data_IF_246496571835
#
_entry.id   IF_246496571835
#
_cell.length_a   1.000
_cell.length_b   1.000
_cell.length_c   1.000
_cell.angle_alpha   90.00
_cell.angle_beta   90.00
_cell.angle_gamma   90.00
#
_symmetry.space_group_name_H-M   'P 1'
#
loop_
_entity.id
_entity.type
_entity.pdbx_description
1 polymer ?
#
# COMPACT_ATOMS: atom_id res chain seq x y z
N UNK A 1 -1.30 6.36 1.65
CA UNK A 1 -2.61 5.90 2.24
C UNK A 1 -3.29 6.86 2.02
N UNK A 2 -4.33 6.69 0.63
CA UNK A 2 -5.08 8.03 0.29
C UNK A 2 -6.01 8.50 1.37
N UNK A 3 -5.83 9.74 1.97
CA UNK A 3 -6.74 10.54 2.99
C UNK A 3 -6.77 9.47 4.45
N UNK A 4 -5.85 9.26 4.89
CA UNK A 4 -5.32 8.03 6.47
C UNK A 4 -5.76 6.92 6.66
N UNK A 5 -6.70 6.40 5.37
CA UNK A 5 -7.09 5.20 5.34
C UNK A 5 -5.99 4.10 5.54
N UNK A 6 -6.17 2.80 5.87
CA UNK A 6 -5.51 1.39 5.74
C UNK A 6 -5.59 1.18 3.77
N UNK A 7 -4.52 1.10 3.16
CA UNK A 7 -4.55 0.62 2.01
C UNK A 7 -5.26 -0.68 1.93
N UNK A 8 -6.03 -1.04 0.83
CA UNK A 8 -6.75 -2.48 0.88
C UNK A 8 -6.11 -3.88 0.13
N UNK A 9 -5.08 -4.72 1.00
CA UNK A 9 -4.12 -5.47 0.54
C UNK A 9 -4.65 -6.21 -0.25
N UNK A 10 -5.80 -6.70 -0.64
CA UNK A 10 -6.49 -7.18 -1.88
C UNK A 10 -6.49 -6.64 -3.23
N UNK A 11 -6.80 -5.29 -2.86
CA UNK A 11 -6.35 -3.77 -4.32
C UNK A 11 -4.79 -4.26 -4.65
N UNK A 12 -3.91 -4.11 -4.02
CA UNK A 12 -2.56 -4.20 -3.87
C UNK A 12 -2.15 -5.25 -4.37
N UNK A 13 -2.61 -6.77 -3.79
CA UNK A 13 -2.64 -8.26 -4.76
C UNK A 13 -3.26 -8.36 -6.03
N UNK A 14 -4.27 -7.91 -6.08
CA UNK A 14 -4.92 -8.19 -7.40
C UNK A 14 -3.96 -7.44 -8.94
N UNK A 15 -3.88 -6.20 -8.05
CA UNK A 15 -2.82 -5.10 -8.97
C UNK A 15 -1.83 -6.01 -9.55
N UNK A 16 -1.05 -6.25 -8.86
CA UNK A 16 0.02 -7.36 -8.93
C UNK A 16 0.00 -8.30 -10.35
N UNK A 17 -1.26 -9.39 -10.41
CA UNK A 17 -1.90 -10.12 -11.22
C UNK A 17 -1.91 -9.26 -12.74
N UNK A 18 -3.13 -7.93 -12.49
CA UNK A 18 -3.53 -8.00 -13.52
C UNK A 18 -1.89 -7.08 -14.32
N UNK A 19 -0.70 -6.78 -13.67
CA UNK A 19 0.39 -5.74 -14.23
C UNK A 19 0.87 -6.95 -14.67
N UNK A 20 1.20 -8.64 -14.40
CA UNK A 20 1.98 -9.56 -15.19
C UNK A 20 0.90 -10.42 -15.92
N UNK A 21 -0.62 -10.05 -15.79
CA UNK A 21 -1.54 -10.26 -17.07
C UNK A 21 -2.58 -9.46 -17.19
N UNK A 22 -2.91 -8.29 -18.14
CA UNK A 22 -3.23 -7.60 -18.41
C UNK A 22 -4.84 -8.43 -18.71
N UNK A 23 -5.82 -7.77 -17.78
CA UNK A 23 -6.80 -8.29 -18.45
C UNK A 23 -7.66 -7.65 -19.76
N UNK A 24 -6.88 -6.12 -20.22
CA UNK A 24 -7.23 -5.90 -21.78
C UNK A 24 -6.62 -6.67 -22.70
N UNK A 25 -6.03 -7.96 -22.69
CA UNK A 25 -5.86 -9.06 -23.13
C UNK A 25 -6.31 -10.15 -23.13
N UNK A 26 -5.98 -11.19 -24.55
CA UNK A 26 -6.58 -12.55 -23.74
C UNK A 26 -5.75 -13.40 -22.93
N UNK A 27 -5.41 -13.41 -21.58
CA UNK A 27 -4.68 -14.75 -21.05
C UNK A 27 -5.68 -15.92 -20.69
N UNK A 28 -4.49 -16.97 -21.30
CA UNK A 28 -5.41 -18.68 -20.85
C UNK A 28 -5.26 -18.85 -19.40
N UNK A 29 -5.55 -19.70 -18.81
CA UNK A 29 -5.77 -20.13 -17.65
C UNK A 29 -4.11 -20.26 -17.07
N UNK A 30 -3.63 -20.78 -18.03
CA UNK A 30 -2.08 -20.99 -17.20
C UNK A 30 -1.64 -20.14 -16.84
N UNK A 31 -1.64 -18.78 -17.88
CA UNK A 31 -0.66 -17.62 -17.77
C UNK A 31 -1.61 -17.02 -16.17
N UNK A 32 -2.78 -17.08 -15.89
CA UNK A 32 -3.08 -16.48 -15.09
C UNK A 32 -2.77 -16.91 -13.59
N UNK A 33 -2.80 -18.63 -13.60
CA UNK A 33 -2.41 -18.64 -12.57
C UNK A 33 -0.50 -18.81 -12.22
N UNK A 34 -0.15 -19.06 -13.58
CA UNK A 34 1.30 -18.51 -13.13
C UNK A 34 1.60 -16.77 -12.72
N UNK A 35 0.72 -15.95 -12.99
CA UNK A 35 0.48 -14.41 -12.74
C UNK A 35 0.04 -14.74 -11.18
N UNK A 36 -0.59 -15.33 -11.05
CA UNK A 36 -1.13 -15.63 -9.76
C UNK A 36 -0.03 -15.99 -8.52
N UNK A 37 0.61 -17.10 -8.77
CA UNK A 37 1.69 -17.69 -8.08
C UNK A 37 3.12 -16.51 -7.86
N UNK A 38 3.79 -15.85 -8.93
CA UNK A 38 4.44 -14.72 -8.77
C UNK A 38 3.62 -13.86 -8.33
N UNK A 39 2.57 -13.15 -8.28
CA UNK A 39 2.06 -11.93 -7.61
C UNK A 39 2.05 -12.48 -6.15
N UNK A 40 2.23 -13.58 -5.77
CA UNK A 40 2.25 -14.17 -3.67
C UNK A 40 3.69 -13.54 -3.70
N UNK A 41 4.91 -14.42 -4.72
CA UNK A 41 6.05 -14.13 -4.47
C UNK A 41 6.45 -12.42 -4.36
N UNK A 42 6.20 -11.85 -4.53
CA UNK A 42 6.17 -10.35 -5.11
C UNK A 42 5.62 -9.48 -4.28
N UNK A 43 4.27 -10.00 -3.67
CA UNK A 43 4.04 -9.31 -2.88
C UNK A 43 4.54 -9.42 -1.29
N UNK A 44 4.75 -10.24 -0.45
CA UNK A 44 5.14 -11.32 0.21
C UNK A 44 6.66 -11.14 0.20
N UNK A 45 7.59 -11.26 -0.75
CA UNK A 45 9.04 -11.47 -0.83
C UNK A 45 9.96 -10.24 -1.23
N UNK A 46 9.08 -9.42 -2.18
CA UNK A 46 9.72 -8.68 -3.54
C UNK A 46 9.86 -9.46 -4.24
N UNK A 47 10.99 -9.07 -5.70
CA UNK A 47 11.82 -9.39 -6.39
C UNK A 47 13.01 -10.64 -6.52
N UNK A 48 13.48 -10.33 -5.60
CA UNK A 48 14.45 -11.36 -5.06
C UNK A 48 14.30 -12.57 -5.24
N UNK A 49 13.27 -13.39 -4.96
CA UNK A 49 12.73 -14.57 -5.47
C UNK A 49 12.88 -15.04 -6.57
N UNK A 50 12.07 -13.79 -7.71
CA UNK A 50 12.36 -14.34 -9.34
C UNK A 50 13.53 -14.39 -10.02
N UNK A 51 14.77 -14.12 -9.17
CA UNK A 51 16.16 -14.59 -9.66
C UNK A 51 16.03 -16.03 -9.51
N UNK A 52 15.68 -16.18 -8.27
CA UNK A 52 15.74 -18.23 -8.15
C UNK A 52 14.80 -18.75 -9.39
N UNK A 53 13.49 -18.50 -9.51
CA UNK A 53 12.60 -18.82 -10.26
C UNK A 53 13.39 -18.68 -12.11
N UNK A 54 14.36 -17.43 -12.25
CA UNK A 54 14.66 -17.69 -14.14
C UNK A 54 16.25 -18.30 -13.61
N UNK A 55 16.58 -18.79 -12.22
CA UNK A 55 17.90 -20.10 -12.37
C UNK A 55 17.21 -21.35 -12.73
N UNK A 56 15.75 -21.76 -12.16
CA UNK A 56 15.28 -23.03 -12.07
C UNK A 56 14.45 -23.38 -13.81
N UNK A 57 14.34 -22.14 -14.36
CA UNK A 57 13.94 -22.27 -15.98
C UNK A 57 15.18 -22.30 -16.61
N UNK A 58 16.43 -22.53 -16.53
CA UNK A 58 17.68 -22.06 -16.42
C UNK A 58 18.04 -21.22 -17.63
N UNK A 59 17.62 -20.02 -17.16
CA UNK A 59 17.47 -18.26 -17.19
C UNK A 59 18.89 -17.70 -16.60
N UNK A 60 19.85 -17.65 -17.29
CA UNK A 60 21.58 -16.80 -16.73
C UNK A 60 20.58 -15.56 -16.11
N UNK A 61 20.90 -15.46 -15.03
CA UNK A 61 21.03 -14.52 -13.75
C UNK A 61 22.69 -13.85 -13.90
N UNK A 62 22.19 -12.48 -14.32
CA UNK A 62 23.49 -11.80 -14.80
C UNK A 62 23.36 -10.56 -13.00
N UNK A 63 24.69 -10.23 -12.39
CA UNK A 63 24.60 -9.25 -11.38
C UNK A 63 23.90 -7.94 -11.85
N UNK A 64 23.53 -7.51 -12.97
CA UNK A 64 23.03 -6.38 -13.19
C UNK A 64 21.00 -6.96 -12.71
N UNK A 65 20.64 -8.14 -12.97
CA UNK A 65 19.50 -8.37 -12.96
C UNK A 65 19.29 -8.48 -11.39
N UNK A 66 20.35 -8.87 -10.54
CA UNK A 66 20.51 -9.27 -8.99
C UNK A 66 20.70 -7.58 -8.63
N UNK A 67 21.17 -7.11 -8.85
CA UNK A 67 21.35 -4.97 -8.40
C UNK A 67 19.98 -4.75 -8.25
N UNK A 68 19.77 -4.94 -9.87
CA UNK A 68 18.03 -4.11 -10.05
C UNK A 68 17.12 -5.08 -9.10
N UNK A 69 17.06 -6.21 -8.75
CA UNK A 69 15.76 -6.54 -7.63
C UNK A 69 16.35 -6.23 -6.82
N UNK A 70 17.55 -5.87 -5.75
CA UNK A 70 17.79 -5.44 -4.88
C UNK A 70 17.53 -4.32 -4.42
N UNK A 71 17.87 -3.19 -5.38
CA UNK A 71 17.46 -1.71 -5.51
C UNK A 71 15.56 -1.81 -5.15
N UNK A 72 14.83 -2.42 -6.33
CA UNK A 72 13.24 -2.11 -6.43
C UNK A 72 13.52 -2.87 -5.07
N UNK A 73 13.43 -3.62 -4.52
CA UNK A 73 13.32 -4.11 -2.82
C UNK A 73 13.35 -3.21 -1.91
N UNK A 74 14.21 -2.57 -2.07
CA UNK A 74 14.78 -1.67 -1.12
C UNK A 74 14.11 -0.35 -1.37
N UNK A 75 13.60 -0.02 -2.42
CA UNK A 75 12.63 1.12 -3.26
C UNK A 75 11.29 1.05 -2.53
N UNK A 76 10.98 -0.18 -2.62
CA UNK A 76 9.61 -0.87 -1.96
C UNK A 76 9.72 -0.40 -0.63
N UNK A 77 10.67 -0.87 0.14
CA UNK A 77 10.41 -1.01 1.22
C UNK A 77 10.36 0.48 1.70
N UNK A 78 11.66 1.46 1.44
CA UNK A 78 11.55 2.76 1.71
C UNK A 78 9.67 3.50 1.53
N UNK A 79 9.36 3.24 0.25
CA UNK A 79 8.12 3.73 0.20
C UNK A 79 7.08 3.63 1.00
N UNK A 80 7.06 2.41 1.54
CA UNK A 80 6.33 1.59 2.28
C UNK A 80 5.97 2.11 3.50
N UNK A 81 7.43 2.31 4.16
CA UNK A 81 7.80 3.24 5.38
C UNK A 81 7.61 4.42 5.21
N UNK A 82 7.33 5.25 4.68
CA UNK A 82 7.44 6.72 4.03
C UNK A 82 5.72 6.59 4.44
N UNK A 83 5.17 5.90 3.78
CA UNK A 83 3.34 5.66 3.65
C UNK A 83 2.91 5.66 5.19
N UNK A 84 3.48 4.57 5.41
CA UNK A 84 3.10 4.14 7.19
C UNK A 84 3.66 5.59 7.92
N UNK A 85 4.52 6.27 7.66
CA UNK A 85 4.20 7.61 8.35
C UNK A 85 3.39 8.18 7.85
N UNK A 86 3.38 8.65 7.14
CA UNK A 86 2.12 9.96 6.17
C UNK A 86 1.23 9.67 6.85
N UNK A 87 0.78 7.95 7.09
CA UNK A 87 -0.99 7.46 6.81
C UNK A 87 -1.12 7.86 8.94
N UNK A 88 0.25 7.38 9.31
CA UNK A 88 0.06 7.72 11.01
C UNK A 88 0.12 9.20 11.56
N UNK A 89 0.45 9.93 11.07
CA UNK A 89 0.15 11.77 10.89
C UNK A 89 -1.00 12.17 10.60
N UNK A 90 -1.41 11.35 9.68
CA UNK A 90 -2.58 11.88 8.90
C UNK A 90 -3.79 11.43 9.85
N UNK A 91 -3.60 10.51 10.67
CA UNK A 91 -4.93 9.98 11.66
C UNK A 91 -4.67 10.86 12.43
N UNK A 92 -3.41 10.94 13.14
CA UNK A 92 -3.30 11.78 14.24
C UNK A 92 -3.62 13.57 14.23
N UNK A 93 -3.82 13.90 13.08
CA UNK A 93 -3.93 15.21 13.01
C UNK A 93 -5.66 14.62 12.32
N UNK A 94 -6.55 14.33 12.16
CA UNK A 94 -8.02 13.89 11.84
C UNK A 94 -8.49 13.81 13.56
N UNK A 95 -7.62 13.23 14.61
CA UNK A 95 -8.28 12.93 15.77
C UNK A 95 -7.99 14.33 16.56
N UNK A 96 -6.98 15.18 16.61
CA UNK A 96 -6.62 16.88 16.58
C UNK A 96 -7.95 17.42 16.06
N UNK A 97 -7.92 17.54 15.08
CA UNK A 97 -9.42 18.38 14.49
C UNK A 97 -10.81 18.02 14.61
N UNK A 98 -10.89 16.52 14.97
CA UNK A 98 -11.87 16.21 15.51
C UNK A 98 -12.64 16.52 16.83
N UNK A 99 -11.22 16.62 17.76
CA UNK A 99 -11.28 17.08 19.23
C UNK A 99 -11.60 18.89 19.63
N UNK A 100 -10.34 19.55 18.38
CA UNK A 100 -10.54 20.69 18.49
C UNK A 100 -12.25 21.50 18.10
N UNK A 101 -13.03 20.44 17.05
CA UNK A 101 -14.37 20.79 16.92
C UNK A 101 -15.55 20.53 17.55
N UNK A 102 -15.03 19.43 18.14
CA UNK A 102 -16.25 19.45 19.74
C UNK A 102 -15.76 20.18 21.16
N UNK A 103 -14.97 20.57 20.65
CA UNK A 103 -14.05 21.65 22.09
C UNK A 103 -14.94 23.17 21.95
N UNK A 104 -14.40 23.21 20.32
CA UNK A 104 -15.45 24.45 20.44
C UNK A 104 -17.12 24.46 20.07
N UNK A 105 -17.87 23.34 19.89
CA UNK A 105 -18.84 22.93 20.11
C UNK A 105 -19.65 23.32 21.66
N UNK A 106 -19.00 22.28 22.62
CA UNK A 106 -19.14 22.51 23.95
C UNK A 106 -19.03 24.00 24.55
N UNK A 107 -17.92 24.94 23.98
CA UNK A 107 -17.78 26.07 24.41
C UNK A 107 -19.09 26.95 23.58
N UNK A 108 -19.68 26.65 21.95
CA UNK A 108 -20.53 27.70 21.57
C UNK A 108 -22.25 26.79 22.55
N UNK A 109 -22.29 25.82 22.82
CA UNK A 109 -23.56 25.19 23.57
C UNK A 109 -23.47 25.92 25.18
N UNK A 110 -22.12 26.04 26.03
CA UNK A 110 -22.26 26.94 27.22
C UNK A 110 -22.42 27.87 27.14
N UNK A 111 -22.20 28.59 25.72
CA UNK A 111 -22.46 30.24 25.92
C UNK A 111 -24.14 30.41 25.65
N UNK A 112 -25.03 29.48 25.02
CA UNK A 112 -26.41 29.37 24.53
C UNK A 112 -26.98 29.32 26.34
N UNK A 113 -26.24 28.31 27.20
CA UNK A 113 -27.24 27.86 28.66
C UNK A 113 -26.07 28.99 29.52
N UNK A 114 -25.61 30.10 29.27
CA UNK A 114 -25.03 31.07 30.27
C UNK A 114 -25.90 32.19 30.93
N UNK A 115 -25.83 32.50 32.25
CA UNK A 115 -26.86 33.14 33.04
C UNK A 115 -26.97 34.90 32.30
N UNK A 116 -28.07 35.06 31.78
CA UNK A 116 -28.68 35.92 31.61
C UNK A 116 -29.39 35.76 29.92
N UNK A 117 -29.21 34.53 29.39
CA UNK A 117 -29.29 34.51 28.30
C UNK A 117 -30.66 34.14 27.59
N UNK A 118 -32.11 34.34 29.09
CA UNK A 118 -33.37 33.75 28.75
C UNK A 118 -34.30 35.57 28.90
#
# INVERSE_FOLDING_TARGET
CIGGYTQNANESYYNLIWKIAPKTGFSGTEIVEIATYLSVCIFNNGLKPLLSFMAQLDIQVGKRAEAACAAEDERRSHDAEVDAKRSKESRINRRIAEQQQADTDEALEKSYYAAGNF
#
